data_IF_876927802371
#
_entry.id   IF_876927802371
#
_cell.length_a   1.000
_cell.length_b   1.000
_cell.length_c   1.000
_cell.angle_alpha   90.00
_cell.angle_beta   90.00
_cell.angle_gamma   90.00
#
_symmetry.space_group_name_H-M   'P 1'
#
loop_
_entity.id
_entity.type
_entity.pdbx_description
1 polymer ?
#
# COMPACT_ATOMS: atom_id res chain seq x y z
N UNK A 1 -50.79 -27.27 -36.15
CA UNK A 1 -50.34 -27.64 -36.05
C UNK A 1 -49.94 -28.56 -34.80
N UNK A 2 -50.23 -29.42 -34.13
CA UNK A 2 -49.55 -30.79 -34.77
C UNK A 2 -47.97 -30.97 -34.70
N UNK A 3 -47.40 -31.69 -34.18
CA UNK A 3 -47.54 -32.85 -33.45
C UNK A 3 -46.36 -33.09 -32.60
N UNK A 4 -46.34 -34.06 -31.41
CA UNK A 4 -46.38 -35.13 -31.06
C UNK A 4 -45.85 -35.25 -29.37
N UNK A 5 -46.46 -36.26 -28.66
CA UNK A 5 -45.87 -37.02 -28.13
C UNK A 5 -45.27 -38.74 -28.81
N UNK A 6 -44.30 -39.75 -28.12
CA UNK A 6 -44.28 -39.89 -26.58
C UNK A 6 -42.98 -39.77 -25.88
N UNK A 7 -42.36 -40.06 -24.73
CA UNK A 7 -43.18 -40.87 -24.01
C UNK A 7 -42.62 -41.77 -22.40
N UNK A 8 -43.52 -42.10 -21.31
CA UNK A 8 -43.58 -43.54 -20.74
C UNK A 8 -44.86 -43.98 -20.36
N UNK A 9 -44.67 -44.99 -19.96
CA UNK A 9 -45.64 -46.36 -19.39
C UNK A 9 -45.17 -47.26 -19.22
N UNK A 10 -45.60 -47.86 -18.00
CA UNK A 10 -47.14 -47.85 -17.15
C UNK A 10 -47.43 -48.88 -16.10
N UNK A 11 -48.64 -48.82 -15.73
CA UNK A 11 -49.27 -49.80 -14.55
C UNK A 11 -48.65 -49.87 -13.27
N UNK A 12 -49.29 -50.05 -12.32
CA UNK A 12 -50.58 -50.12 -12.35
C UNK A 12 -51.09 -49.78 -10.76
N UNK A 13 -52.30 -48.49 -11.05
CA UNK A 13 -53.98 -48.99 -11.11
C UNK A 13 -54.56 -50.45 -10.07
N UNK A 14 -54.87 -49.96 -9.21
CA UNK A 14 -56.10 -50.85 -8.23
C UNK A 14 -56.83 -49.84 -7.66
N UNK A 15 -58.27 -49.93 -8.03
CA UNK A 15 -59.29 -49.05 -7.98
C UNK A 15 -59.97 -49.12 -7.06
N UNK A 16 -60.26 -47.42 -6.65
CA UNK A 16 -61.31 -47.37 -5.51
C UNK A 16 -62.91 -48.16 -5.47
N UNK A 17 -63.35 -47.63 -3.96
CA UNK A 17 -64.16 -46.69 -4.20
C UNK A 17 -64.86 -45.74 -2.39
N UNK A 18 -64.17 -44.61 -2.33
CA UNK A 18 -65.63 -43.83 -2.28
C UNK A 18 -66.60 -43.81 -1.18
N UNK A 19 -66.82 -43.52 -0.10
CA UNK A 19 -67.46 -42.20 0.75
C UNK A 19 -67.80 -42.03 2.42
N UNK A 20 -68.12 -40.26 2.82
CA UNK A 20 -68.65 -39.74 3.62
C UNK A 20 -67.40 -39.74 4.45
N UNK A 21 -67.87 -38.44 5.38
CA UNK A 21 -67.09 -37.84 6.89
C UNK A 21 -68.75 -38.21 7.84
N UNK A 22 -67.74 -38.85 9.18
CA UNK A 22 -68.41 -38.72 10.69
C UNK A 22 -67.10 -38.01 11.59
N UNK A 23 -67.76 -37.71 12.30
CA UNK A 23 -66.79 -36.76 13.67
C UNK A 23 -66.01 -37.39 14.65
N UNK A 24 -65.39 -37.43 15.97
CA UNK A 24 -65.28 -37.61 17.09
C UNK A 24 -64.14 -38.85 17.26
N UNK A 25 -63.57 -38.88 18.62
CA UNK A 25 -62.71 -38.18 19.01
C UNK A 25 -60.99 -38.47 19.60
N UNK A 26 -60.66 -37.77 20.86
CA UNK A 26 -59.60 -37.97 21.82
C UNK A 26 -59.21 -39.34 22.10
N UNK A 27 -57.96 -39.14 22.20
CA UNK A 27 -57.34 -39.85 23.70
C UNK A 27 -56.17 -39.06 23.25
N UNK A 28 -55.03 -38.58 24.13
CA UNK A 28 -54.93 -38.68 25.37
C UNK A 28 -53.90 -40.15 26.38
N UNK A 29 -53.11 -39.95 26.74
CA UNK A 29 -51.66 -40.25 27.07
C UNK A 29 -50.57 -40.29 25.76
N UNK A 30 -49.69 -39.34 25.93
CA UNK A 30 -48.23 -39.48 25.11
C UNK A 30 -47.65 -38.44 25.86
N UNK A 31 -47.67 -37.68 26.34
CA UNK A 31 -47.26 -36.29 27.49
C UNK A 31 -46.19 -36.41 28.28
N UNK A 32 -46.02 -37.18 28.93
CA UNK A 32 -45.32 -37.50 30.04
C UNK A 32 -43.90 -37.39 30.11
N UNK A 33 -43.38 -38.08 28.94
CA UNK A 33 -42.33 -38.18 29.04
C UNK A 33 -41.46 -37.13 27.72
N UNK A 34 -42.04 -36.93 27.03
CA UNK A 34 -41.06 -36.17 26.36
C UNK A 34 -40.56 -34.57 26.76
N UNK A 35 -41.44 -34.15 27.95
CA UNK A 35 -41.15 -33.13 28.42
C UNK A 35 -39.76 -33.27 29.73
N UNK A 36 -39.71 -34.53 30.60
CA UNK A 36 -38.10 -34.73 30.81
C UNK A 36 -36.76 -34.98 30.01
N UNK A 37 -37.45 -34.84 28.55
CA UNK A 37 -35.71 -35.25 27.59
C UNK A 37 -35.70 -33.58 26.86
N UNK A 38 -37.21 -32.90 27.06
CA UNK A 38 -36.59 -31.74 26.23
C UNK A 38 -35.98 -30.57 27.42
N UNK A 39 -35.90 -30.95 28.88
CA UNK A 39 -35.79 -29.96 29.79
C UNK A 39 -33.53 -30.39 29.86
N UNK A 40 -33.03 -31.53 29.69
CA UNK A 40 -31.72 -32.24 29.90
C UNK A 40 -31.23 -31.57 28.48
N UNK A 41 -31.79 -31.88 27.24
CA UNK A 41 -31.24 -31.60 26.04
C UNK A 41 -30.90 -29.90 26.07
N UNK A 42 -32.21 -29.00 26.74
CA UNK A 42 -32.51 -27.84 26.65
C UNK A 42 -30.85 -27.02 27.45
N UNK A 43 -30.92 -27.70 28.94
CA UNK A 43 -29.50 -27.52 29.60
C UNK A 43 -28.45 -27.53 29.41
N UNK A 44 -28.18 -29.05 28.49
CA UNK A 44 -27.14 -29.12 27.95
C UNK A 44 -26.55 -28.12 26.95
N UNK A 45 -27.60 -27.57 25.49
CA UNK A 45 -27.51 -26.62 25.02
C UNK A 45 -26.84 -24.83 25.70
N UNK A 46 -27.67 -24.78 26.68
CA UNK A 46 -27.50 -23.74 27.63
C UNK A 46 -26.04 -23.60 27.79
N UNK A 47 -25.44 -25.16 28.49
CA UNK A 47 -23.84 -25.21 28.86
C UNK A 47 -23.10 -24.59 27.77
N UNK A 48 -23.41 -25.45 26.80
CA UNK A 48 -22.92 -25.34 25.75
C UNK A 48 -22.68 -23.72 24.74
N UNK A 49 -24.13 -23.33 24.82
CA UNK A 49 -24.19 -21.58 24.31
C UNK A 49 -23.16 -21.06 25.95
N UNK A 50 -23.12 -21.03 26.75
CA UNK A 50 -22.78 -20.43 27.86
C UNK A 50 -20.98 -20.70 28.08
N UNK A 51 -20.14 -21.95 27.72
CA UNK A 51 -18.99 -22.30 27.08
C UNK A 51 -18.82 -21.15 25.92
N UNK A 52 -19.56 -21.89 25.15
CA UNK A 52 -18.87 -20.97 23.69
C UNK A 52 -19.00 -19.48 23.26
N UNK A 53 -19.91 -18.47 24.58
CA UNK A 53 -20.04 -17.35 24.88
C UNK A 53 -18.53 -16.92 25.77
N UNK A 54 -18.33 -17.79 26.68
CA UNK A 54 -17.27 -17.54 27.43
C UNK A 54 -15.90 -17.92 26.90
N UNK A 55 -15.78 -18.61 25.69
CA UNK A 55 -14.72 -18.55 25.00
C UNK A 55 -14.47 -17.55 23.84
N UNK A 56 -15.53 -17.00 23.52
CA UNK A 56 -16.11 -16.34 22.33
C UNK A 56 -15.66 -14.47 23.72
N UNK A 57 -15.93 -14.71 24.76
CA UNK A 57 -15.31 -13.75 25.83
C UNK A 57 -13.92 -13.68 26.49
N UNK A 58 -13.13 -14.88 26.18
CA UNK A 58 -11.57 -15.34 26.29
C UNK A 58 -10.72 -15.02 24.94
N UNK A 59 -10.89 -15.22 24.15
CA UNK A 59 -10.41 -15.23 22.84
C UNK A 59 -10.67 -13.48 22.49
N UNK A 60 -9.96 -12.47 23.42
CA UNK A 60 -9.31 -11.31 23.43
C UNK A 60 -8.99 -11.14 22.15
N UNK A 61 -9.62 -11.32 20.97
CA UNK A 61 -9.05 -11.00 19.62
C UNK A 61 -8.16 -9.22 19.60
N UNK A 62 -7.36 -9.24 20.07
CA UNK A 62 -6.62 -8.10 20.11
C UNK A 62 -6.11 -7.70 18.09
N UNK A 63 -7.30 -7.49 17.58
CA UNK A 63 -7.36 -6.61 16.15
C UNK A 63 -7.49 -5.34 16.98
N UNK A 64 -5.75 -5.03 16.86
CA UNK A 64 -5.32 -3.10 16.51
C UNK A 64 -6.55 -2.57 16.01
N UNK A 65 -6.80 -1.34 15.24
CA UNK A 65 -7.74 -0.96 14.59
C UNK A 65 -5.93 -1.25 13.96
N UNK A 66 -6.83 -1.17 12.21
CA UNK A 66 -5.70 -1.36 11.02
C UNK A 66 -5.33 0.01 11.00
N UNK A 67 -3.69 0.50 10.53
CA UNK A 67 -3.24 1.89 10.39
C UNK A 67 -4.08 3.08 10.14
N UNK A 68 -4.58 3.59 10.72
CA UNK A 68 -5.84 4.42 10.74
C UNK A 68 -5.62 5.83 10.47
N UNK A 69 -4.18 6.44 10.84
CA UNK A 69 -3.77 7.40 11.06
C UNK A 69 -2.20 7.76 10.41
N UNK A 70 -2.83 7.86 9.27
CA UNK A 70 -1.88 9.17 8.24
C UNK A 70 -2.86 9.22 6.74
N UNK A 71 -3.90 9.09 6.06
CA UNK A 71 -4.53 9.45 5.18
C UNK A 71 -5.18 11.01 5.66
N UNK A 72 -5.04 11.24 6.42
CA UNK A 72 -5.73 13.12 6.74
C UNK A 72 -4.38 14.44 6.61
N UNK A 73 -3.05 13.61 6.23
CA UNK A 73 -2.39 15.12 5.82
C UNK A 73 -1.94 15.50 4.72
N UNK A 74 -3.24 15.56 4.18
CA UNK A 74 -3.40 16.03 3.01
C UNK A 74 -2.99 17.72 2.59
N UNK A 75 -1.78 18.03 2.05
CA UNK A 75 -1.42 19.06 1.33
C UNK A 75 -1.47 20.37 2.13
N UNK A 76 -0.66 20.45 2.61
CA UNK A 76 0.35 22.13 2.94
C UNK A 76 1.43 22.45 2.69
N UNK A 77 2.07 22.58 1.98
CA UNK A 77 3.32 23.09 0.94
C UNK A 77 4.21 24.08 1.79
N UNK A 78 4.14 24.36 2.74
CA UNK A 78 4.99 25.43 3.45
C UNK A 78 5.70 24.91 4.75
N UNK A 79 6.28 23.87 5.00
CA UNK A 79 6.96 23.68 5.90
C UNK A 79 8.04 22.33 5.26
N UNK A 80 8.95 22.60 4.20
CA UNK A 80 9.87 21.94 3.85
C UNK A 80 11.08 21.58 4.71
N UNK A 81 10.94 22.58 5.82
CA UNK A 81 12.40 22.73 6.74
C UNK A 81 12.42 21.94 7.93
N UNK A 82 11.27 21.70 8.38
CA UNK A 82 10.94 21.33 9.83
C UNK A 82 10.40 20.19 10.36
N UNK A 83 10.53 18.79 9.54
CA UNK A 83 10.17 17.52 9.34
C UNK A 83 11.28 16.04 9.22
N UNK A 84 12.81 16.33 9.07
CA UNK A 84 13.96 15.44 8.84
C UNK A 84 14.03 14.98 9.85
N UNK A 85 12.70 14.70 10.80
CA UNK A 85 13.06 13.42 12.00
C UNK A 85 11.83 12.43 11.88
N UNK A 86 10.94 12.81 10.81
CA UNK A 86 9.47 12.08 10.91
C UNK A 86 9.80 11.10 9.57
N UNK A 87 10.01 9.73 9.73
CA UNK A 87 9.89 8.82 8.22
C UNK A 87 8.66 9.50 7.39
N UNK A 88 9.13 9.58 6.12
CA UNK A 88 8.05 9.70 5.32
C UNK A 88 7.17 8.66 5.20
N UNK A 89 5.84 9.28 4.83
CA UNK A 89 4.93 8.63 4.28
C UNK A 89 4.42 7.86 2.97
N UNK A 90 5.00 8.62 1.84
CA UNK A 90 5.28 8.44 0.52
C UNK A 90 6.56 8.24 0.65
N UNK A 91 6.81 7.15 -0.19
CA UNK A 91 8.33 6.50 -0.75
C UNK A 91 8.59 6.41 -1.90
N UNK A 92 9.65 7.24 -2.01
CA UNK A 92 10.69 7.81 -3.36
C UNK A 92 11.35 6.51 -3.97
N UNK A 93 11.04 6.17 -5.13
CA UNK A 93 11.77 4.69 -6.07
C UNK A 93 10.82 3.55 -5.27
N UNK A 94 9.19 3.46 -4.83
CA UNK A 94 8.99 2.44 -4.51
C UNK A 94 8.10 2.48 -4.84
N UNK A 95 7.17 1.15 -5.43
CA UNK A 95 5.54 1.10 -6.40
C UNK A 95 4.75 1.21 -5.48
N UNK A 96 4.51 0.89 -4.21
CA UNK A 96 3.39 0.83 -3.38
C UNK A 96 3.75 1.76 -1.83
N UNK A 97 2.94 2.91 -1.47
CA UNK A 97 3.02 3.37 -0.27
C UNK A 97 2.87 2.49 0.94
N UNK A 98 2.88 3.15 1.97
CA UNK A 98 3.15 2.23 3.91
C UNK A 98 1.81 1.53 3.88
N UNK A 99 0.78 2.65 3.16
CA UNK A 99 -0.79 1.74 3.24
C UNK A 99 -1.54 0.94 1.68
N UNK A 100 -0.39 0.48 0.98
CA UNK A 100 -0.54 -0.33 -0.20
C UNK A 100 -1.66 0.26 -1.30
N UNK A 101 -1.48 1.59 -1.04
CA UNK A 101 -2.26 2.57 -2.25
C UNK A 101 -0.26 2.46 -3.74
N UNK A 102 -0.73 2.49 -4.54
CA UNK A 102 -0.13 2.53 -5.64
C UNK A 102 0.69 4.39 -5.55
N UNK A 103 2.12 4.00 -5.83
CA UNK A 103 2.67 5.45 -5.79
C UNK A 103 2.80 5.51 -7.57
N UNK A 104 1.86 7.34 -7.62
CA UNK A 104 1.58 7.27 -8.79
C UNK A 104 2.83 8.41 -9.32
N UNK A 105 3.54 8.46 -9.07
CA UNK A 105 4.81 9.36 -9.03
C UNK A 105 6.31 8.88 -9.31
N UNK A 106 6.09 7.63 -9.17
CA UNK A 106 7.49 6.38 -9.55
C UNK A 106 7.91 6.87 -10.67
N UNK A 107 7.58 6.88 -11.35
CA UNK A 107 8.00 6.95 -12.99
C UNK A 107 8.07 8.34 -13.20
N UNK A 108 8.10 9.46 -12.15
CA UNK A 108 9.01 10.61 -12.95
C UNK A 108 10.49 10.62 -11.66
N UNK A 109 9.73 10.01 -10.54
CA UNK A 109 10.94 10.13 -9.28
C UNK A 109 12.30 9.19 -9.64
N UNK A 110 12.19 7.61 -10.54
CA UNK A 110 12.93 6.94 -11.07
C UNK A 110 13.69 7.54 -12.49
N UNK A 111 12.80 8.25 -12.86
CA UNK A 111 12.95 9.11 -14.19
C UNK A 111 13.83 10.61 -13.89
N UNK A 112 13.85 11.44 -12.95
CA UNK A 112 14.16 12.83 -12.52
C UNK A 112 15.04 12.55 -11.50
N UNK A 113 14.86 11.41 -10.07
CA UNK A 113 15.53 11.68 -9.29
C UNK A 113 15.36 12.85 -8.96
N UNK A 114 16.47 13.45 -8.27
CA UNK A 114 16.61 15.08 -7.33
C UNK A 114 16.35 15.93 -8.66
N UNK A 115 16.38 15.63 -9.83
CA UNK A 115 15.87 16.61 -10.81
C UNK A 115 14.75 17.36 -10.83
N UNK A 116 13.45 16.32 -10.12
CA UNK A 116 12.29 16.29 -9.69
C UNK A 116 11.82 17.72 -9.60
N UNK A 117 12.68 17.88 -8.41
CA UNK A 117 12.47 19.71 -7.32
C UNK A 117 12.21 20.47 -8.04
N UNK A 118 13.50 20.21 -9.55
CA UNK A 118 13.52 21.60 -10.57
C UNK A 118 12.40 21.62 -12.00
N UNK A 119 11.58 20.67 -11.47
CA UNK A 119 10.33 21.07 -12.87
C UNK A 119 9.28 21.70 -12.05
N UNK A 120 8.70 22.04 -11.22
CA UNK A 120 7.99 23.07 -10.47
C UNK A 120 6.90 23.57 -11.87
N UNK A 121 5.49 23.84 -11.89
CA UNK A 121 4.81 24.15 -12.62
C UNK A 121 5.02 25.90 -13.12
N UNK A 122 5.72 26.64 -12.17
CA UNK A 122 6.43 28.09 -12.35
C UNK A 122 7.41 27.94 -12.85
N UNK A 123 8.07 27.24 -13.42
CA UNK A 123 9.09 26.92 -14.34
C UNK A 123 9.11 26.96 -15.67
N UNK A 124 9.85 28.28 -16.31
CA UNK A 124 9.64 28.43 -17.70
C UNK A 124 10.09 27.38 -18.76
N UNK A 125 8.66 26.98 -19.85
CA UNK A 125 8.73 25.51 -20.40
C UNK A 125 10.02 25.62 -21.09
N UNK A 126 10.33 26.89 -21.27
CA UNK A 126 11.90 26.80 -21.99
C UNK A 126 12.98 25.75 -21.19
N UNK A 127 12.73 26.11 -19.78
CA UNK A 127 14.21 25.67 -19.18
C UNK A 127 13.79 24.53 -18.67
N UNK A 128 12.76 23.96 -18.64
CA UNK A 128 12.24 22.35 -18.57
C UNK A 128 12.20 21.47 -19.43
N UNK A 129 12.17 22.24 -20.62
CA UNK A 129 12.13 21.26 -22.52
C UNK A 129 14.07 21.18 -22.67
N UNK A 130 14.99 21.91 -21.87
CA UNK A 130 16.19 22.44 -21.73
C UNK A 130 16.63 21.05 -20.79
N UNK A 131 16.07 20.80 -19.79
CA UNK A 131 15.99 19.71 -18.35
C UNK A 131 16.11 18.00 -19.16
N UNK A 132 14.49 18.34 -19.50
CA UNK A 132 14.68 17.09 -20.00
C UNK A 132 15.78 16.46 -21.24
N UNK A 133 15.89 17.47 -22.38
CA UNK A 133 16.68 17.35 -23.41
C UNK A 133 18.04 16.78 -22.75
N UNK A 134 18.55 17.05 -21.47
CA UNK A 134 19.62 16.93 -20.91
C UNK A 134 19.73 16.00 -20.56
N UNK A 135 18.60 15.17 -19.56
CA UNK A 135 18.15 14.20 -19.20
C UNK A 135 18.52 13.22 -20.24
N UNK A 136 17.47 13.39 -21.45
CA UNK A 136 17.89 12.56 -22.91
C UNK A 136 19.03 12.11 -22.96
N UNK A 137 20.27 13.19 -22.85
CA UNK A 137 21.34 13.28 -23.56
C UNK A 137 22.62 12.34 -22.24
N UNK A 138 22.22 12.38 -21.17
CA UNK A 138 22.49 11.48 -19.80
C UNK A 138 21.92 9.99 -20.36
N UNK A 139 20.85 9.45 -20.52
CA UNK A 139 20.26 8.36 -20.73
C UNK A 139 20.52 7.70 -22.13
N UNK A 140 21.20 8.31 -23.05
CA UNK A 140 21.20 8.17 -23.96
C UNK A 140 23.18 8.01 -24.47
N UNK A 141 23.34 6.61 -23.72
CA UNK A 141 24.72 6.51 -23.27
C UNK A 141 25.46 6.03 -24.87
N UNK A 142 24.87 5.93 -25.74
CA UNK A 142 25.66 4.97 -26.79
C UNK A 142 25.32 6.22 -28.00
N UNK A 143 24.64 7.55 -27.99
CA UNK A 143 24.35 8.39 -29.12
C UNK A 143 23.93 7.98 -30.04
N UNK A 144 23.01 7.40 -30.20
CA UNK A 144 21.77 7.18 -31.53
C UNK A 144 20.95 8.10 -31.84
N UNK A 145 20.83 8.71 -30.20
CA UNK A 145 19.58 9.98 -30.34
C UNK A 145 18.39 8.60 -29.78
N UNK A 146 18.32 7.39 -29.61
CA UNK A 146 17.28 6.70 -29.26
C UNK A 146 17.66 6.17 -27.56
N UNK A 147 16.55 6.08 -26.85
CA UNK A 147 16.64 5.23 -25.45
C UNK A 147 16.40 4.15 -25.68
N UNK A 148 17.04 3.20 -25.93
CA UNK A 148 16.62 1.87 -25.87
C UNK A 148 15.83 1.16 -24.22
N UNK A 149 15.37 0.01 -23.92
CA UNK A 149 14.92 -0.20 -22.75
C UNK A 149 16.17 -0.48 -22.14
N UNK A 150 17.33 -0.73 -22.13
CA UNK A 150 18.21 -1.33 -21.30
C UNK A 150 19.09 -0.19 -20.95
N UNK A 151 18.89 1.22 -21.86
CA UNK A 151 19.82 2.53 -21.27
C UNK A 151 18.87 3.13 -20.47
N UNK A 152 17.70 2.95 -20.50
CA UNK A 152 16.47 3.24 -19.77
C UNK A 152 16.15 2.54 -18.01
N UNK A 153 16.31 0.96 -18.72
CA UNK A 153 16.47 0.65 -16.97
C UNK A 153 17.84 0.39 -16.34
N UNK A 154 19.04 0.92 -16.87
CA UNK A 154 19.84 1.02 -15.93
C UNK A 154 20.12 2.98 -15.54
N UNK A 155 19.51 3.94 -16.00
CA UNK A 155 19.25 5.06 -15.48
C UNK A 155 18.18 4.77 -14.70
N UNK A 156 16.98 3.85 -14.52
CA UNK A 156 16.24 4.14 -13.30
C UNK A 156 17.54 2.99 -12.31
N UNK A 157 18.02 1.82 -12.28
CA UNK A 157 18.87 1.84 -11.30
C UNK A 157 19.59 2.92 -10.71
N UNK A 158 20.14 3.62 -11.61
CA UNK A 158 21.70 4.67 -11.37
C UNK A 158 20.46 6.01 -10.50
N UNK A 159 19.19 5.92 -10.56
CA UNK A 159 18.57 7.11 -9.77
C UNK A 159 18.40 6.70 -8.75
N UNK A 160 18.06 5.22 -8.42
CA UNK A 160 17.62 4.61 -6.99
C UNK A 160 18.99 4.41 -6.78
N UNK A 161 19.96 3.63 -6.89
CA UNK A 161 21.22 4.26 -5.89
C UNK A 161 21.63 5.56 -5.73
N UNK A 162 21.21 6.92 -7.11
CA UNK A 162 21.34 7.98 -6.61
C UNK A 162 20.37 8.54 -5.24
N UNK A 163 19.16 8.31 -4.97
CA UNK A 163 18.65 8.66 -4.29
C UNK A 163 18.60 7.67 -2.57
N UNK A 164 19.16 6.42 -2.84
CA UNK A 164 19.76 5.59 -1.59
C UNK A 164 21.03 6.25 -0.94
N UNK A 165 22.28 7.07 -1.64
CA UNK A 165 23.00 7.69 -1.27
C UNK A 165 22.95 9.02 -1.00
N UNK A 166 21.44 9.58 -1.08
CA UNK A 166 20.86 10.66 -0.47
C UNK A 166 20.41 10.68 1.00
N UNK A 167 19.59 9.71 1.18
CA UNK A 167 19.11 9.03 2.41
C UNK A 167 19.96 8.55 3.22
N UNK A 168 20.96 7.68 3.55
CA UNK A 168 22.30 7.35 4.42
C UNK A 168 23.26 9.02 4.42
N UNK A 169 22.90 9.76 3.71
CA UNK A 169 23.99 11.12 3.93
C UNK A 169 22.61 12.74 4.57
N UNK A 170 21.74 12.28 4.84
CA UNK A 170 20.36 12.64 5.04
C UNK A 170 20.28 12.18 6.41
N UNK A 171 20.16 10.84 6.63
CA UNK A 171 20.23 10.00 7.84
C UNK A 171 20.78 10.28 8.83
N UNK A 172 22.14 10.87 8.29
CA UNK A 172 23.45 10.85 9.54
C UNK A 172 23.46 12.32 10.06
N UNK A 173 22.63 13.18 9.04
CA UNK A 173 22.42 14.43 9.50
C UNK A 173 21.57 14.51 10.97
N UNK A 174 20.27 13.64 10.25
CA UNK A 174 19.06 13.52 11.65
C UNK A 174 19.17 12.47 12.69
N UNK A 175 20.50 11.36 12.57
CA UNK A 175 20.86 10.83 13.42
C UNK A 175 21.31 11.70 14.76
N UNK A 176 22.54 12.93 14.02
CA UNK A 176 23.18 13.72 15.25
C UNK A 176 22.34 14.50 15.75
N UNK A 177 20.84 14.81 15.18
CA UNK A 177 20.14 15.46 15.78
C UNK A 177 18.94 14.96 16.36
N UNK A 178 18.99 13.51 16.22
CA UNK A 178 18.66 13.29 17.71
C UNK A 178 19.20 12.10 18.58
N UNK A 179 20.42 11.85 18.11
CA UNK A 179 21.51 11.24 19.63
C UNK A 179 22.39 12.57 20.11
N UNK A 180 21.62 13.50 21.38
CA UNK A 180 22.03 14.50 22.43
C UNK A 180 23.16 14.35 23.15
N UNK A 181 23.50 13.07 23.62
CA UNK A 181 24.53 12.45 24.17
C UNK A 181 26.15 12.02 23.67
N UNK A 182 25.72 11.55 22.31
CA UNK A 182 27.22 11.08 21.56
C UNK A 182 27.14 9.85 22.23
N UNK A 183 26.52 8.75 22.39
CA UNK A 183 26.73 7.09 22.82
C UNK A 183 26.78 6.58 21.09
N UNK A 184 26.09 7.16 20.24
CA UNK A 184 26.12 6.29 18.65
C UNK A 184 25.23 5.47 18.47
N UNK A 185 24.07 5.34 19.41
CA UNK A 185 22.75 4.63 19.70
C UNK A 185 21.56 5.89 19.90
N UNK A 186 20.31 5.61 19.30
CA UNK A 186 18.90 6.67 19.39
C UNK A 186 17.97 6.06 20.43
N UNK A 187 18.00 6.01 21.57
CA UNK A 187 16.46 5.77 22.45
C UNK A 187 14.81 5.84 21.69
N UNK A 188 14.27 5.11 22.15
CA UNK A 188 13.00 5.59 21.73
C UNK A 188 12.25 7.26 22.32
N UNK A 189 13.04 7.33 23.49
CA UNK A 189 12.65 8.98 24.17
C UNK A 189 13.26 9.90 24.20
N UNK A 190 14.06 10.20 23.25
CA UNK A 190 14.88 10.92 23.19
C UNK A 190 14.62 10.94 21.61
N UNK A 191 13.94 10.63 20.97
CA UNK A 191 13.45 10.35 19.27
C UNK A 191 12.03 11.15 19.89
N UNK A 192 11.39 10.45 20.63
CA UNK A 192 9.95 11.41 20.92
C UNK A 192 10.22 12.53 21.69
N UNK A 193 10.98 12.53 22.52
CA UNK A 193 11.51 14.46 22.88
C UNK A 193 11.66 14.96 21.48
N UNK A 194 12.28 14.84 20.84
CA UNK A 194 12.96 15.35 19.61
C UNK A 194 11.38 15.78 18.81
N UNK A 195 10.88 14.72 18.19
CA UNK A 195 9.36 14.70 17.51
C UNK A 195 8.40 15.80 18.25
N UNK A 196 8.26 15.64 19.41
CA UNK A 196 7.31 16.44 20.28
C UNK A 196 8.26 18.08 20.20
N UNK A 197 8.70 18.09 19.77
CA UNK A 197 9.81 19.79 19.95
C UNK A 197 9.64 20.27 18.48
N UNK A 198 9.61 19.24 17.36
CA UNK A 198 8.89 19.63 16.10
C UNK A 198 7.53 20.10 15.99
N UNK A 199 7.17 19.16 16.26
CA UNK A 199 5.83 19.22 17.28
C UNK A 199 5.65 20.74 17.95
N UNK A 200 6.04 21.58 18.20
CA UNK A 200 6.31 22.61 19.02
C UNK A 200 5.71 22.83 20.16
N UNK A 201 5.94 21.34 21.10
CA UNK A 201 6.26 21.35 22.58
C UNK A 201 8.13 21.63 23.21
N UNK A 202 7.97 22.16 24.15
CA UNK A 202 8.91 22.15 24.75
C UNK A 202 9.73 21.22 24.95
N UNK A 203 10.99 21.00 24.10
CA UNK A 203 12.09 20.07 24.31
C UNK A 203 12.38 19.65 25.75
N UNK A 204 12.73 20.73 26.89
CA UNK A 204 13.47 20.26 27.76
C UNK A 204 12.21 19.98 28.70
N UNK A 205 11.05 20.03 28.69
CA UNK A 205 9.84 19.86 30.09
C UNK A 205 9.02 18.62 29.46
N UNK A 206 9.18 18.09 27.96
CA UNK A 206 8.88 17.07 27.55
C UNK A 206 10.01 15.49 28.44
N UNK A 207 11.35 16.12 28.00
CA UNK A 207 12.53 15.59 28.71
C UNK A 207 12.16 15.40 30.17
N UNK A 208 12.36 16.36 31.15
CA UNK A 208 11.89 16.30 32.40
C UNK A 208 10.51 15.54 32.65
N UNK A 209 8.97 15.43 31.54
CA UNK A 209 8.22 14.74 31.69
C UNK A 209 8.38 13.78 31.64
N UNK A 210 8.66 13.16 30.81
CA UNK A 210 9.07 11.33 30.10
C UNK A 210 9.98 10.74 31.67
N UNK A 211 11.18 11.54 31.47
CA UNK A 211 12.00 10.63 33.14
C UNK A 211 11.44 10.92 34.37
N UNK A 212 10.22 11.58 34.47
CA UNK A 212 9.24 11.60 36.00
C UNK A 212 8.58 10.75 35.70
N UNK A 213 8.05 9.77 34.01
CA UNK A 213 6.95 9.17 33.63
C UNK A 213 5.60 10.39 33.81
N UNK A 214 5.59 11.13 33.71
CA UNK A 214 4.54 11.78 33.43
C UNK A 214 3.89 11.74 32.36
N UNK A 215 2.31 12.05 32.90
CA UNK A 215 1.28 11.89 31.49
C UNK A 215 1.27 12.92 30.60
N UNK A 216 1.86 12.71 29.22
CA UNK A 216 2.00 13.39 28.46
C UNK A 216 0.25 14.16 27.39
N UNK A 217 0.70 15.29 27.56
CA UNK A 217 -1.23 15.94 27.09
C UNK A 217 -0.90 16.26 25.67
N UNK A 218 -0.93 15.40 24.86
CA UNK A 218 -0.94 15.69 23.78
C UNK A 218 -2.50 14.99 23.32
N UNK A 219 -2.17 15.87 21.65
CA UNK A 219 -4.02 14.99 21.22
C UNK A 219 -4.33 14.23 20.80
N UNK A 220 -5.14 13.36 20.47
CA UNK A 220 -5.41 12.08 19.74
C UNK A 220 -4.46 11.71 18.66
N UNK A 221 -4.34 12.74 17.61
CA UNK A 221 -3.59 12.07 16.47
C UNK A 221 -2.14 12.00 16.67
N UNK A 222 -1.50 13.30 17.28
CA UNK A 222 -0.06 12.87 17.80
C UNK A 222 0.10 11.92 18.24
N UNK A 223 -1.20 11.22 19.34
CA UNK A 223 -0.77 9.87 19.84
C UNK A 223 -0.83 8.84 19.02
N UNK A 224 -2.14 8.45 18.23
CA UNK A 224 -1.89 7.65 16.75
C UNK A 224 -0.86 7.68 16.64
N UNK A 225 0.09 8.63 15.47
CA UNK A 225 1.15 8.78 15.34
C UNK A 225 2.22 8.20 16.34
N UNK A 226 2.39 8.75 17.16
CA UNK A 226 3.26 8.48 18.44
C UNK A 226 3.29 6.71 18.67
N UNK A 227 2.07 6.29 18.47
CA UNK A 227 2.11 4.71 18.42
C UNK A 227 2.12 4.02 17.73
N UNK A 228 1.92 4.21 16.68
CA UNK A 228 2.74 3.78 14.71
C UNK A 228 4.17 3.71 14.68
N UNK A 229 4.55 5.25 14.81
CA UNK A 229 6.36 5.36 14.91
C UNK A 229 6.45 4.44 15.63
N UNK A 230 5.92 4.07 17.30
CA UNK A 230 6.49 2.85 18.11
C UNK A 230 6.68 1.34 17.60
N UNK A 231 5.51 1.19 16.97
CA UNK A 231 5.69 0.12 16.10
C UNK A 231 6.71 0.08 15.43
N UNK A 232 6.82 0.75 14.43
CA UNK A 232 8.01 0.87 13.25
C UNK A 232 9.67 0.73 13.81
N UNK A 233 9.28 1.38 14.95
CA UNK A 233 10.72 1.16 15.45
C UNK A 233 11.25 0.10 16.25
N UNK A 234 10.28 -0.86 16.74
CA UNK A 234 10.31 -1.96 17.17
C UNK A 234 10.83 -2.98 15.93
N UNK A 235 10.87 -2.58 14.69
CA UNK A 235 10.48 -3.50 13.57
C UNK A 235 11.92 -3.19 12.91
N UNK A 236 12.41 -1.72 13.37
CA UNK A 236 14.03 -1.24 12.70
C UNK A 236 14.90 -1.87 13.76
N UNK A 237 14.22 -1.77 15.06
CA UNK A 237 15.64 -2.96 16.04
C UNK A 237 16.20 -4.55 16.00
N UNK A 238 17.03 -4.72 14.86
CA UNK A 238 16.75 -5.84 14.50
C UNK A 238 18.22 -6.35 14.96
N UNK A 239 18.35 -7.66 14.98
CA UNK A 239 18.69 -8.93 16.02
C UNK A 239 20.32 -8.04 16.24
N UNK A 240 20.76 -8.12 17.49
CA UNK A 240 20.23 -8.04 18.56
C UNK A 240 19.05 -6.65 18.93
N UNK A 241 17.83 -7.38 19.02
CA UNK A 241 16.75 -6.29 19.86
C UNK A 241 16.96 -5.81 21.30
N UNK A 242 17.56 -4.58 21.44
CA UNK A 242 18.01 -4.18 22.60
C UNK A 242 16.70 -3.08 23.13
N UNK A 243 16.42 -2.27 21.72
CA UNK A 243 15.19 -1.10 21.85
C UNK A 243 16.28 0.12 21.51
N UNK A 244 16.94 0.08 20.96
CA UNK A 244 18.54 1.31 20.78
C UNK A 244 18.50 0.81 19.37
N UNK A 245 17.96 2.09 19.03
CA UNK A 245 18.41 2.54 17.01
C UNK A 245 20.18 2.63 16.38
N UNK A 246 20.67 1.70 15.99
CA UNK A 246 22.20 2.44 15.64
C UNK A 246 21.95 3.13 14.28
N UNK A 247 22.86 3.84 13.20
CA UNK A 247 22.90 4.67 12.43
C UNK A 247 22.36 4.20 11.04
N UNK A 248 22.52 2.55 10.95
CA UNK A 248 21.74 2.07 10.05
C UNK A 248 20.63 1.08 10.38
N UNK A 249 20.18 1.02 11.19
CA UNK A 249 18.97 0.61 12.41
C UNK A 249 17.76 2.00 12.22
N UNK A 250 18.45 3.39 12.39
CA UNK A 250 17.67 4.42 12.26
C UNK A 250 17.19 5.00 10.71
N UNK A 251 18.39 4.36 9.86
CA UNK A 251 18.59 4.45 8.34
C UNK A 251 17.03 3.40 7.99
N UNK A 252 17.02 2.28 8.31
CA UNK A 252 15.85 1.34 7.99
C UNK A 252 14.85 1.74 8.80
N UNK A 253 14.34 2.84 9.64
CA UNK A 253 13.18 3.45 10.41
C UNK A 253 12.76 4.33 9.18
N UNK A 254 13.37 5.53 9.45
CA UNK A 254 13.40 6.57 8.33
C UNK A 254 12.93 6.24 6.94
N UNK A 255 14.08 5.52 6.12
CA UNK A 255 14.41 4.62 4.88
C UNK A 255 13.85 3.29 4.80
N UNK A 256 12.66 2.74 5.11
CA UNK A 256 12.26 1.65 4.91
C UNK A 256 12.68 0.49 3.35
N UNK A 257 12.75 1.51 2.57
CA UNK A 257 13.16 1.00 1.23
C UNK A 257 14.43 0.00 1.10
N UNK A 258 15.52 1.18 1.95
CA UNK A 258 16.95 0.37 1.93
C UNK A 258 17.26 -0.52 2.71
N UNK A 259 16.52 -1.41 3.41
CA UNK A 259 15.80 -2.30 4.45
C UNK A 259 14.81 -3.19 4.41
N UNK A 260 15.75 -4.08 3.77
CA UNK A 260 15.05 -5.81 3.19
C UNK A 260 14.35 -6.05 4.26
N UNK A 261 15.23 -5.80 5.73
CA UNK A 261 14.07 -6.59 7.11
C UNK A 261 12.54 -5.64 6.87
N UNK A 262 12.90 -4.60 6.84
CA UNK A 262 11.50 -3.12 7.26
C UNK A 262 10.93 -3.51 5.69
N UNK A 263 11.63 -3.67 4.14
CA UNK A 263 11.03 -3.73 3.54
C UNK A 263 9.41 -5.06 3.84
N UNK A 264 10.53 -6.44 3.98
CA UNK A 264 9.89 -7.48 4.66
C UNK A 264 8.58 -6.95 5.76
N UNK A 265 8.48 -6.28 6.45
CA UNK A 265 7.64 -5.21 7.31
C UNK A 265 6.75 -4.91 6.70
N UNK A 266 6.85 -3.87 5.92
CA UNK A 266 5.86 -2.86 4.83
C UNK A 266 5.00 -4.31 4.17
N UNK A 267 5.51 -5.06 3.73
CA UNK A 267 4.55 -6.13 2.91
C UNK A 267 3.99 -7.09 3.98
N UNK A 268 4.55 -7.19 5.14
CA UNK A 268 3.49 -8.12 5.83
C UNK A 268 2.04 -6.81 6.38
N UNK A 269 2.12 -5.15 6.45
CA UNK A 269 1.59 -4.93 6.85
C UNK A 269 0.18 -4.46 5.55
N UNK A 270 1.07 -4.65 4.22
CA UNK A 270 0.12 -4.67 3.27
C UNK A 270 -0.83 -5.48 3.04
N UNK A 271 -0.24 -6.94 3.38
CA UNK A 271 -1.08 -8.19 3.60
C UNK A 271 -2.09 -7.76 4.85
N UNK A 272 -1.58 -7.43 5.61
CA UNK A 272 -2.39 -7.74 6.98
C UNK A 272 -3.95 -6.91 6.95
N UNK A 273 -3.66 -5.47 5.92
CA UNK A 273 -4.42 -4.85 5.82
C UNK A 273 -5.58 -4.68 4.41
N UNK A 274 -4.70 -5.76 3.33
CA UNK A 274 -5.52 -6.38 2.41
C UNK A 274 -6.18 -7.89 1.84
N UNK A 275 -5.73 -8.91 3.15
CA UNK A 275 -5.80 -10.08 3.26
C UNK A 275 -6.97 -10.25 4.24
N UNK A 276 -8.35 -10.53 3.42
CA UNK A 276 -9.58 -10.57 4.28
C UNK A 276 -10.04 -12.14 4.90
N UNK A 277 -9.57 -13.19 4.44
CA UNK A 277 -9.89 -14.27 4.68
C UNK A 277 -8.84 -14.95 5.66
N UNK A 278 -7.40 -14.48 5.46
CA UNK A 278 -6.61 -15.32 6.71
C UNK A 278 -5.71 -16.13 6.01
N UNK A 279 -5.71 -16.34 5.04
CA UNK A 279 -4.88 -17.60 4.19
C UNK A 279 -3.19 -17.20 3.31
N UNK A 280 -3.09 -15.75 3.52
CA UNK A 280 -1.99 -15.22 3.31
C UNK A 280 -1.49 -15.28 1.71
N UNK A 281 -2.81 -15.13 1.33
CA UNK A 281 -2.25 -14.86 -0.16
C UNK A 281 -3.49 -13.53 -0.63
N UNK A 282 -2.79 -12.72 -1.77
CA UNK A 282 -3.68 -11.78 -1.88
C UNK A 282 -4.22 -12.01 -3.44
N UNK A 283 -5.51 -13.06 -3.57
CA UNK A 283 -6.16 -12.71 -4.98
C UNK A 283 -6.27 -11.08 -5.47
N UNK A 284 -6.77 -10.97 -6.71
CA UNK A 284 -6.85 -10.20 -7.33
C UNK A 284 -8.24 -9.40 -6.49
N UNK A 285 -9.46 -9.64 -6.22
CA UNK A 285 -10.39 -9.18 -5.57
C UNK A 285 -9.60 -8.56 -4.46
N UNK A 286 -9.12 -9.19 -3.92
CA UNK A 286 -8.30 -7.87 -2.30
C UNK A 286 -7.13 -7.31 -2.71
N UNK A 287 -6.63 -7.42 -3.83
CA UNK A 287 -5.56 -6.70 -4.51
C UNK A 287 -6.26 -5.40 -5.15
N UNK A 288 -7.65 -5.82 -5.63
CA UNK A 288 -8.46 -4.33 -6.01
C UNK A 288 -9.67 -3.94 -5.16
N UNK A 289 -9.55 -4.31 -3.96
CA UNK A 289 -10.39 -3.96 -2.50
C UNK A 289 -9.60 -3.30 -2.22
N UNK A 290 -10.59 -1.52 -1.69
CA UNK A 290 -9.64 -0.68 -1.54
C UNK A 290 -9.51 -1.18 0.03
N UNK A 291 -8.21 -0.36 0.77
CA UNK A 291 -8.20 -0.41 2.22
C UNK A 291 -9.46 0.27 3.21
N UNK A 292 -9.73 -1.09 4.37
CA UNK A 292 -10.93 -0.69 4.73
C UNK A 292 -10.63 0.72 5.52
N UNK A 293 -11.50 0.77 5.23
CA UNK A 293 -12.49 2.25 5.99
C UNK A 293 -12.77 3.93 4.67
N UNK A 294 -11.73 3.96 3.17
CA UNK A 294 -11.33 4.97 2.49
C UNK A 294 -12.92 5.40 1.80
N UNK A 295 -14.06 4.41 2.06
CA UNK A 295 -15.60 5.27 0.96
C UNK A 295 -16.54 6.05 1.63
N UNK A 296 -15.68 7.16 2.09
CA UNK A 296 -17.37 8.04 2.62
C UNK A 296 -17.45 9.26 1.44
N UNK A 297 -18.22 8.74 0.52
CA UNK A 297 -18.63 9.73 -0.67
C UNK A 297 -19.16 9.36 -1.85
N UNK A 298 -20.36 10.04 -2.21
CA UNK A 298 -20.82 8.91 -3.61
C UNK A 298 -20.29 9.68 -4.76
N UNK A 299 -19.13 10.59 -4.84
CA UNK A 299 -18.32 10.92 -5.80
C UNK A 299 -17.67 10.21 -6.90
N UNK A 300 -17.05 8.82 -6.32
CA UNK A 300 -16.41 7.82 -6.64
C UNK A 300 -16.29 6.79 -7.45
N UNK A 301 -17.84 6.87 -8.50
CA UNK A 301 -17.73 5.96 -9.30
C UNK A 301 -16.82 5.75 -10.50
N UNK A 302 -16.45 7.04 -11.17
CA UNK A 302 -15.99 7.16 -12.31
C UNK A 302 -14.29 6.80 -12.06
N UNK A 303 -14.26 7.08 -10.98
CA UNK A 303 -12.42 7.26 -10.14
C UNK A 303 -12.11 5.35 -9.73
N UNK A 304 -13.09 4.73 -9.55
CA UNK A 304 -13.60 3.15 -9.10
C UNK A 304 -12.66 2.79 -10.38
N UNK A 305 -13.24 2.69 -11.67
CA UNK A 305 -13.28 1.97 -12.65
C UNK A 305 -11.38 2.40 -13.28
N UNK A 306 -10.74 3.53 -13.07
CA UNK A 306 -9.90 4.00 -13.38
C UNK A 306 -8.83 3.51 -12.68
N UNK A 307 -8.57 3.50 -11.51
CA UNK A 307 -7.87 2.71 -10.23
C UNK A 307 -7.68 1.59 -10.64
N UNK A 308 -9.25 0.77 -10.48
CA UNK A 308 -9.40 -0.74 -9.99
C UNK A 308 -8.19 -1.16 -11.42
N UNK A 309 -8.53 -0.35 -12.95
CA UNK A 309 -7.83 -0.97 -14.02
C UNK A 309 -6.51 -0.69 -13.64
N UNK A 310 -5.94 0.26 -13.17
CA UNK A 310 -4.53 0.74 -12.87
C UNK A 310 -4.28 -0.56 -12.01
N UNK A 311 -4.61 -1.13 -10.57
CA UNK A 311 -4.18 -2.34 -9.56
C UNK A 311 -4.60 -3.34 -10.44
N UNK A 312 -5.48 -3.68 -10.94
CA UNK A 312 -5.44 -5.15 -11.93
C UNK A 312 -4.59 -5.37 -12.86
N UNK A 313 -3.92 -3.92 -13.34
CA UNK A 313 -2.54 -3.94 -14.40
C UNK A 313 -1.84 -4.38 -13.78
N UNK A 314 -1.30 -4.15 -12.97
CA UNK A 314 -0.29 -4.49 -12.23
C UNK A 314 -0.01 -5.38 -11.60
N UNK A 315 -0.79 -5.66 -10.71
CA UNK A 315 -1.58 -7.43 -10.76
C UNK A 315 -1.12 -8.22 -11.76
N UNK A 316 -1.53 -8.43 -13.35
CA UNK A 316 -1.57 -9.06 -14.25
C UNK A 316 -0.28 -9.18 -14.41
N UNK A 317 0.10 -7.88 -15.09
CA UNK A 317 1.48 -7.72 -15.77
C UNK A 317 3.28 -7.77 -14.97
N UNK A 318 2.62 -7.64 -13.80
CA UNK A 318 3.82 -6.60 -13.05
C UNK A 318 4.20 -7.84 -11.55
N UNK A 319 3.21 -8.24 -11.08
CA UNK A 319 3.29 -8.72 -9.90
C UNK A 319 3.16 -10.32 -9.67
N UNK A 320 1.74 -10.38 -10.37
CA UNK A 320 1.58 -12.36 -10.65
C UNK A 320 2.79 -12.72 -11.66
N UNK A 321 3.62 -13.20 -10.75
CA UNK A 321 4.95 -13.84 -11.82
C UNK A 321 5.03 -14.54 -12.72
N UNK A 322 3.91 -15.73 -12.32
CA UNK A 322 3.92 -17.16 -12.58
C UNK A 322 2.32 -17.16 -13.02
N UNK A 323 1.60 -16.22 -13.22
CA UNK A 323 0.22 -16.01 -13.89
C UNK A 323 -0.52 -17.39 -12.96
N UNK A 324 -0.42 -17.64 -12.15
CA UNK A 324 -1.67 -18.47 -11.65
C UNK A 324 -2.85 -17.96 -10.43
N UNK A 325 -2.55 -16.39 -10.67
CA UNK A 325 -4.02 -15.44 -10.88
C UNK A 325 -3.83 -15.20 -8.59
N UNK A 326 -2.75 -15.53 -8.25
CA UNK A 326 -2.48 -15.13 -6.24
C UNK A 326 -1.24 -14.82 -6.32
N UNK A 327 -1.34 -13.26 -5.90
CA UNK A 327 0.05 -12.80 -5.68
C UNK A 327 0.58 -13.28 -3.86
N UNK A 328 1.53 -13.66 -3.90
CA UNK A 328 2.50 -14.14 -2.67
C UNK A 328 2.79 -13.39 -1.71
N UNK A 329 3.58 -13.34 -0.67
CA UNK A 329 4.41 -12.46 0.14
C UNK A 329 5.66 -12.38 -0.41
N UNK A 330 6.63 -13.58 -1.13
CA UNK A 330 7.54 -14.06 -2.18
C UNK A 330 7.75 -12.35 -3.37
N UNK A 331 6.28 -12.79 -3.88
CA UNK A 331 6.18 -11.81 -5.22
C UNK A 331 5.93 -10.29 -4.68
N UNK A 332 5.04 -10.34 -3.74
CA UNK A 332 4.83 -8.85 -3.14
C UNK A 332 6.49 -8.18 -2.40
N UNK A 333 7.43 -8.72 -2.12
CA UNK A 333 8.66 -8.75 -1.68
C UNK A 333 9.53 -8.83 -2.94
N UNK A 334 9.43 -9.21 -4.22
CA UNK A 334 10.80 -9.29 -5.11
C UNK A 334 9.76 -7.51 -5.87
N UNK A 335 8.46 -7.29 -6.19
CA UNK A 335 8.21 -6.27 -6.57
C UNK A 335 8.12 -4.89 -5.95
N UNK A 336 8.44 -5.55 -4.48
CA UNK A 336 8.78 -3.89 -3.63
C UNK A 336 10.29 -3.43 -3.66
N UNK A 337 11.01 -4.72 -4.22
CA UNK A 337 12.43 -4.49 -4.39
C UNK A 337 13.09 -3.23 -4.97
N UNK A 338 13.32 -1.78 -5.07
CA UNK A 338 13.41 -1.23 -6.16
C UNK A 338 15.09 -1.16 -6.77
N UNK A 339 16.15 -2.45 -6.14
CA UNK A 339 17.16 -2.47 -6.71
C UNK A 339 16.69 -3.76 -7.51
N UNK A 340 15.53 -4.39 -7.68
CA UNK A 340 15.75 -5.53 -8.80
C UNK A 340 15.28 -5.25 -10.07
N UNK A 341 17.29 -5.46 -11.17
CA UNK A 341 16.65 -5.01 -11.79
C UNK A 341 15.75 -5.84 -13.25
N UNK A 342 15.09 -6.80 -12.71
CA UNK A 342 13.82 -6.86 -13.73
C UNK A 342 12.46 -6.25 -13.53
N UNK A 343 12.11 -5.39 -12.62
CA UNK A 343 11.18 -4.54 -12.67
C UNK A 343 11.75 -3.56 -12.69
N UNK A 344 13.13 -3.02 -12.88
CA UNK A 344 13.71 -2.00 -13.43
C UNK A 344 13.82 -1.70 -14.94
N UNK A 345 13.50 -3.06 -15.34
CA UNK A 345 13.56 -3.30 -16.61
C UNK A 345 11.64 -3.32 -17.21
N UNK A 346 10.98 -3.94 -16.49
CA UNK A 346 9.92 -3.77 -16.86
C UNK A 346 9.22 -1.89 -16.69
N UNK A 347 9.40 -1.27 -16.23
CA UNK A 347 9.46 0.05 -15.43
C UNK A 347 9.99 0.73 -17.22
N UNK A 348 11.19 0.42 -17.43
CA UNK A 348 11.52 0.73 -18.62
C UNK A 348 10.92 0.68 -19.69
N UNK A 349 10.51 -0.59 -19.74
CA UNK A 349 9.89 -0.71 -21.25
C UNK A 349 8.20 -0.56 -21.32
N UNK A 350 7.75 0.16 -19.72
CA UNK A 350 5.93 0.53 -19.43
C UNK A 350 6.80 1.97 -19.97
N UNK A 351 7.29 2.58 -19.57
CA UNK A 351 7.49 4.33 -20.08
C UNK A 351 7.55 4.64 -21.03
N UNK A 352 8.51 3.46 -22.19
CA UNK A 352 8.41 3.14 -23.55
C UNK A 352 7.25 3.49 -24.17
N UNK A 353 6.69 2.58 -23.84
CA UNK A 353 5.54 1.89 -24.53
C UNK A 353 4.22 2.90 -24.32
N UNK A 354 4.11 3.86 -23.34
CA UNK A 354 3.33 4.98 -23.41
C UNK A 354 3.43 6.00 -24.25
N UNK A 355 4.97 6.18 -24.66
CA UNK A 355 5.18 7.05 -25.58
C UNK A 355 5.88 6.90 -26.79
N UNK A 356 6.11 5.56 -26.84
CA UNK A 356 6.75 5.07 -28.20
C UNK A 356 5.90 4.88 -29.30
N UNK A 357 5.19 6.30 -30.06
CA UNK A 357 4.21 5.96 -31.14
C UNK A 357 4.05 5.51 -32.46
N UNK A 358 5.88 5.48 -32.81
CA UNK A 358 6.10 4.59 -33.93
C UNK A 358 6.64 3.19 -33.82
N UNK A 359 6.16 2.20 -32.62
CA UNK A 359 6.05 1.11 -32.33
C UNK A 359 7.66 0.47 -32.77
N UNK A 360 8.67 1.23 -32.64
CA UNK A 360 9.82 0.82 -32.93
C UNK A 360 10.58 0.01 -31.26
N UNK A 361 9.85 -0.07 -30.21
CA UNK A 361 10.25 -0.21 -28.97
C UNK A 361 11.64 0.32 -28.35
N UNK A 362 11.88 1.82 -28.53
CA UNK A 362 12.84 3.04 -28.35
C UNK A 362 12.31 3.78 -28.68
N UNK A 363 12.83 4.88 -27.56
CA UNK A 363 12.25 6.25 -27.36
C UNK A 363 12.59 7.63 -27.73
N UNK A 364 12.46 7.85 -28.67
CA UNK A 364 12.77 9.15 -29.39
C UNK A 364 13.14 10.58 -29.28
N UNK A 365 14.03 11.56 -29.33
CA UNK A 365 13.87 12.51 -28.33
C UNK A 365 12.35 13.19 -28.34
N UNK A 366 11.87 13.07 -29.31
CA UNK A 366 10.95 13.80 -30.47
C UNK A 366 9.77 13.29 -29.15
N UNK A 367 9.55 12.25 -29.23
CA UNK A 367 8.66 10.90 -27.96
C UNK A 367 8.49 11.71 -26.54
N UNK A 368 9.95 12.17 -26.32
CA UNK A 368 9.67 12.50 -24.56
C UNK A 368 9.65 13.54 -24.56
N UNK A 369 9.53 14.47 -25.55
CA UNK A 369 9.21 15.99 -25.69
C UNK A 369 7.90 15.97 -25.87
N UNK A 370 6.96 14.68 -26.56
CA UNK A 370 5.77 15.17 -27.01
C UNK A 370 4.75 14.57 -25.28
N UNK A 371 5.11 13.33 -24.47
CA UNK A 371 4.75 12.54 -23.86
C UNK A 371 5.36 13.34 -22.08
N UNK A 372 6.04 14.27 -22.47
CA UNK A 372 6.90 15.15 -21.18
C UNK A 372 5.81 15.41 -19.72
N UNK A 373 5.12 15.43 -19.77
CA UNK A 373 3.71 15.29 -18.74
C UNK A 373 4.00 13.97 -18.16
N UNK A 374 3.56 13.15 -18.75
CA UNK A 374 4.42 11.86 -17.92
C UNK A 374 5.40 11.67 -17.43
N UNK A 375 6.39 12.37 -18.25
CA UNK A 375 7.99 12.15 -17.85
C UNK A 375 8.66 12.96 -16.96
N UNK A 376 7.11 14.28 -16.42
CA UNK A 376 8.02 15.20 -15.59
C UNK A 376 6.74 15.84 -14.82
N UNK A 377 5.65 15.52 -14.86
CA UNK A 377 4.24 15.72 -14.29
C UNK A 377 3.60 17.05 -14.69
N UNK A 378 4.48 17.46 -15.00
CA UNK A 378 4.42 19.01 -15.46
C UNK A 378 4.05 18.92 -17.09
N UNK A 379 3.04 20.14 -17.59
CA UNK A 379 2.51 19.99 -19.02
C UNK A 379 3.54 20.89 -19.83
N UNK A 380 4.97 20.49 -20.43
CA UNK A 380 5.38 21.30 -21.13
C UNK A 380 5.08 22.50 -22.26
N UNK A 381 3.78 22.52 -22.59
CA UNK A 381 3.32 23.66 -23.02
C UNK A 381 3.73 23.37 -24.82
N UNK A 382 3.31 21.97 -25.64
CA UNK A 382 3.13 21.92 -27.03
C UNK A 382 3.40 23.16 -27.68
N UNK A 383 4.77 23.16 -27.81
CA UNK A 383 5.82 23.78 -28.74
C UNK A 383 5.85 23.71 -30.10
N UNK A 384 5.74 22.43 -30.03
CA UNK A 384 5.46 21.69 -31.32
C UNK A 384 3.96 22.57 -32.74
N UNK A 385 3.40 22.60 -31.95
CA UNK A 385 1.84 23.21 -32.34
C UNK A 385 2.08 25.05 -33.07
N UNK A 386 3.18 25.59 -32.38
CA UNK A 386 3.53 26.67 -31.62
C UNK A 386 4.57 27.18 -33.53
N UNK A 387 5.26 26.30 -33.62
CA UNK A 387 6.68 26.16 -34.16
C UNK A 387 5.76 26.15 -35.97
N UNK A 388 5.01 25.35 -36.29
CA UNK A 388 4.01 25.27 -37.33
C UNK A 388 3.12 26.24 -37.72
N UNK A 389 3.25 27.41 -37.17
CA UNK A 389 2.36 28.36 -37.37
C UNK A 389 3.35 30.11 -37.26
N UNK A 390 4.28 29.91 -37.57
CA UNK A 390 4.94 31.09 -37.50
C UNK A 390 5.95 31.09 -38.58
N UNK A 391 5.59 30.66 -39.69
CA UNK A 391 6.12 30.54 -41.39
C UNK A 391 5.25 30.89 -42.56
#
# INVERSE_FOLDING_TARGET
MNLQFPGNSKSGFGETFKIKVVHQPRAVILEADMANSWSRWGQSLFVFLALFSLLYSTIDVHARPANMSVLKLKNNPTSKEENEILPPDHLNGVKLEMDGHINKDFHQEVFLGKEMEEFDEDSEPRRNRKKLIEIFSKVDLNKDKSISAKEMQRWITEKTEEHFLEAVRENKMSFHAVDPDGDGHVTWDEYRVKFLASKGFNEKEMAEKIKHNEELKVDEETQEVLESLKDRWFQADNPPADQLLNEEEFLSFLHPEHSRGMLKYMVKEIFRDLDQDGDKRLTLSEFISLPMGTVENQQAQDIDDDWVRERKKEFEEVIDGDHDGIVTMEELEEYMDPMNEFNALNEARQMIAVADENQNHHLEQEEVLKYSEYFTGSKLMDYARNVHEEF
#
